data_IF_707919568284
#
_entry.id   IF_707919568284
#
_cell.length_a   1.000
_cell.length_b   1.000
_cell.length_c   1.000
_cell.angle_alpha   90.00
_cell.angle_beta   90.00
_cell.angle_gamma   90.00
#
_symmetry.space_group_name_H-M   'P 1'
#
loop_
_entity.id
_entity.type
_entity.pdbx_description
1 polymer ?
#
# COMPACT_ATOMS: atom_id res chain seq x y z
N UNK A 1 4.23 19.34 -23.50
CA UNK A 1 2.49 18.57 -23.37
C UNK A 1 2.88 17.07 -23.09
N UNK A 2 2.60 16.42 -22.01
CA UNK A 2 2.49 14.80 -21.80
C UNK A 2 1.28 14.13 -22.39
N UNK A 3 1.63 12.77 -23.54
CA UNK A 3 0.44 11.89 -23.92
C UNK A 3 -0.10 11.74 -22.57
N UNK A 4 -1.49 11.23 -22.69
CA UNK A 4 -2.53 10.31 -22.15
C UNK A 4 -1.82 8.65 -22.61
N UNK A 5 -1.16 8.45 -23.89
CA UNK A 5 -1.24 6.69 -24.28
C UNK A 5 -0.09 6.41 -23.00
N UNK A 6 0.65 7.24 -22.96
CA UNK A 6 2.18 6.58 -22.32
C UNK A 6 1.79 6.17 -20.90
N UNK A 7 0.85 6.53 -19.97
CA UNK A 7 0.08 6.07 -18.69
C UNK A 7 -1.45 5.32 -19.06
N UNK A 8 -1.44 4.59 -20.25
CA UNK A 8 -2.97 4.30 -20.70
C UNK A 8 -3.02 2.16 -20.73
N UNK A 9 -3.91 1.72 -19.57
CA UNK A 9 -3.80 0.59 -19.93
C UNK A 9 -4.02 -0.40 -20.87
N UNK A 10 -4.57 0.62 -22.25
CA UNK A 10 -4.98 -0.22 -23.08
C UNK A 10 -3.84 -0.15 -24.27
N UNK A 11 -2.53 0.72 -24.22
CA UNK A 11 -1.18 0.70 -24.68
C UNK A 11 -0.31 -0.02 -24.53
N UNK A 12 0.61 -0.37 -25.75
CA UNK A 12 1.72 -1.46 -25.65
C UNK A 12 2.39 -0.64 -26.41
N UNK A 13 3.69 -0.62 -25.97
CA UNK A 13 4.84 0.08 -26.95
C UNK A 13 5.36 -0.79 -28.15
N UNK A 14 5.62 -0.76 -29.51
CA UNK A 14 5.95 -1.37 -30.82
C UNK A 14 7.23 -0.93 -30.77
N UNK A 15 8.10 -1.71 -30.86
CA UNK A 15 9.18 -1.31 -31.83
C UNK A 15 9.85 -2.01 -33.20
N UNK A 16 9.80 -0.88 -33.84
CA UNK A 16 9.59 -1.78 -35.62
C UNK A 16 10.73 -2.04 -35.53
N UNK A 17 11.39 -2.58 -36.66
CA UNK A 17 12.37 -3.09 -37.05
C UNK A 17 13.24 -1.89 -38.01
N UNK A 18 13.02 -1.02 -38.21
CA UNK A 18 13.60 0.37 -38.39
C UNK A 18 14.50 0.75 -37.46
N UNK A 19 14.09 0.83 -35.86
CA UNK A 19 14.28 1.11 -34.09
C UNK A 19 12.75 1.92 -33.78
N UNK A 20 11.81 2.85 -34.81
CA UNK A 20 11.03 3.63 -34.56
C UNK A 20 10.39 3.21 -33.39
N UNK A 21 9.97 3.85 -32.51
CA UNK A 21 8.74 3.22 -31.24
C UNK A 21 7.11 3.84 -31.59
N UNK A 22 6.40 2.61 -31.32
CA UNK A 22 4.84 2.89 -31.46
C UNK A 22 4.00 3.15 -30.48
N UNK A 23 3.17 3.98 -30.34
CA UNK A 23 2.34 3.62 -29.18
C UNK A 23 0.52 2.76 -29.75
N UNK A 24 1.00 1.29 -29.67
CA UNK A 24 -0.18 0.80 -30.21
C UNK A 24 -1.20 0.71 -29.67
N UNK A 25 -3.01 1.36 -29.34
CA UNK A 25 -4.02 1.30 -28.92
C UNK A 25 -4.74 -0.31 -28.75
N UNK A 26 -4.55 -0.88 -27.71
CA UNK A 26 -5.26 -2.43 -28.22
C UNK A 26 -7.00 -2.11 -27.85
N UNK A 27 -7.66 -1.11 -27.66
CA UNK A 27 -9.04 -1.03 -27.85
C UNK A 27 -9.12 -0.46 -29.32
N UNK A 28 -8.81 -0.29 -30.31
CA UNK A 28 -9.08 -0.54 -31.88
C UNK A 28 -8.81 -1.92 -32.52
N UNK A 29 -8.81 -2.87 -31.44
CA UNK A 29 -8.59 -4.59 -31.96
C UNK A 29 -10.48 -4.80 -31.71
N UNK A 30 -10.93 -4.00 -30.74
CA UNK A 30 -12.80 -4.61 -30.72
C UNK A 30 -13.12 -3.35 -31.08
N UNK A 31 -13.21 -2.01 -31.17
CA UNK A 31 -13.45 -0.70 -31.20
C UNK A 31 -13.03 -0.04 -32.30
N UNK A 32 -13.81 0.22 -33.29
CA UNK A 32 -13.70 1.09 -34.52
C UNK A 32 -13.29 2.01 -34.27
N UNK A 33 -13.84 3.06 -33.51
CA UNK A 33 -13.60 4.02 -33.12
C UNK A 33 -12.47 5.06 -32.70
N UNK A 34 -11.53 3.88 -32.23
CA UNK A 34 -10.46 4.30 -31.44
C UNK A 34 -8.63 3.67 -32.67
N UNK A 35 -8.20 4.74 -32.83
CA UNK A 35 -6.84 4.47 -33.87
C UNK A 35 -5.76 3.59 -33.37
N UNK A 36 -5.60 2.38 -34.55
CA UNK A 36 -4.37 1.54 -34.10
C UNK A 36 -3.37 2.32 -33.72
N UNK A 37 -2.72 2.83 -34.07
CA UNK A 37 -1.84 4.21 -33.72
C UNK A 37 -2.41 5.45 -33.21
N UNK A 38 -2.84 6.24 -32.43
CA UNK A 38 -2.86 7.32 -31.78
C UNK A 38 -2.08 8.39 -32.33
N UNK A 39 -2.06 9.37 -33.45
CA UNK A 39 -1.03 10.43 -33.52
C UNK A 39 -1.05 11.27 -32.17
N UNK A 40 -0.03 11.65 -31.86
CA UNK A 40 0.90 12.07 -30.49
C UNK A 40 1.10 13.34 -30.37
N UNK A 41 0.96 14.05 -29.67
CA UNK A 41 -0.01 13.54 -28.17
C UNK A 41 -1.42 13.56 -28.25
N UNK A 42 -1.57 12.50 -27.52
CA UNK A 42 -3.19 12.33 -26.98
C UNK A 42 -3.29 12.93 -25.52
N UNK A 43 -4.30 14.15 -26.07
CA UNK A 43 -4.18 14.77 -24.94
C UNK A 43 -6.06 14.36 -23.88
N UNK A 44 -6.38 13.81 -24.34
CA UNK A 44 -7.87 13.72 -24.52
C UNK A 44 -8.18 12.69 -25.39
N UNK A 45 -9.12 11.46 -24.42
CA UNK A 45 -9.43 10.12 -25.39
C UNK A 45 -10.63 9.54 -23.97
N UNK A 46 -11.59 9.10 -24.38
CA UNK A 46 -12.48 8.72 -23.91
C UNK A 46 -12.54 7.01 -23.59
N UNK A 47 -11.47 6.86 -24.13
CA UNK A 47 -11.08 5.15 -23.68
C UNK A 47 -9.72 5.55 -22.92
N UNK A 48 -9.36 6.88 -22.68
CA UNK A 48 -8.46 6.43 -21.65
C UNK A 48 -8.85 5.78 -20.40
N UNK A 49 -7.02 4.82 -19.99
CA UNK A 49 -7.80 4.25 -18.54
C UNK A 49 -6.11 4.06 -17.78
N UNK A 50 -6.03 5.11 -17.08
CA UNK A 50 -4.76 5.51 -16.67
C UNK A 50 -3.99 3.42 -15.86
N UNK A 51 -3.13 3.16 -15.97
CA UNK A 51 -2.38 1.93 -15.49
C UNK A 51 -2.50 2.33 -14.03
N UNK A 52 -2.14 3.38 -13.56
CA UNK A 52 -2.06 3.77 -11.97
C UNK A 52 -3.73 3.51 -11.62
N UNK A 53 -4.81 3.55 -12.20
CA UNK A 53 -6.02 3.64 -11.45
C UNK A 53 -6.45 2.10 -11.61
N UNK A 54 -5.96 1.10 -12.16
CA UNK A 54 -6.54 -0.12 -11.77
C UNK A 54 -6.70 -0.41 -10.48
N UNK A 55 -8.13 -1.42 -9.58
CA UNK A 55 -8.06 -1.57 -8.56
C UNK A 55 -6.81 -2.65 -8.61
N UNK A 56 -5.97 -2.30 -7.65
CA UNK A 56 -5.04 -3.30 -7.34
C UNK A 56 -5.33 -4.15 -6.34
N UNK A 57 -5.20 -5.51 -6.07
CA UNK A 57 -5.84 -6.75 -5.73
C UNK A 57 -4.58 -6.95 -4.39
N UNK A 58 -4.33 -6.50 -3.53
CA UNK A 58 -3.79 -7.02 -2.18
C UNK A 58 -4.23 -8.48 -1.67
N UNK A 59 -2.82 -9.08 -1.26
CA UNK A 59 -3.39 -10.23 -0.02
C UNK A 59 -2.62 -9.40 1.22
N UNK A 60 -3.80 -9.66 2.16
CA UNK A 60 -3.54 -9.62 3.47
C UNK A 60 -3.44 -10.43 4.53
N UNK A 61 -2.27 -10.54 5.68
CA UNK A 61 -2.68 -11.54 6.40
C UNK A 61 -2.89 -10.47 7.84
N UNK A 62 -4.00 -11.06 8.66
CA UNK A 62 -3.86 -10.68 9.62
C UNK A 62 -2.84 -11.68 11.03
N UNK A 63 -2.06 -10.81 11.81
CA UNK A 63 -1.54 -11.31 12.62
C UNK A 63 -2.03 -11.81 13.99
N UNK A 64 -1.89 -12.60 14.73
CA UNK A 64 -2.50 -13.00 15.69
C UNK A 64 -2.53 -12.08 16.79
N UNK A 65 -0.63 -11.65 17.32
CA UNK A 65 -0.50 -11.10 18.05
C UNK A 65 -1.53 -9.48 18.13
N UNK A 66 -1.69 -8.95 19.14
CA UNK A 66 -1.26 -7.55 19.69
C UNK A 66 -0.57 -6.98 20.28
N UNK A 67 -0.69 -5.33 19.34
CA UNK A 67 0.61 -4.53 19.52
C UNK A 67 0.56 -3.31 20.10
N UNK A 68 1.61 -2.80 20.55
CA UNK A 68 1.50 -1.30 21.10
C UNK A 68 2.50 -0.74 20.25
N UNK A 69 2.23 0.43 20.61
CA UNK A 69 3.22 1.84 19.85
C UNK A 69 3.56 2.61 21.24
N UNK A 70 4.95 2.35 21.47
CA UNK A 70 5.16 2.82 23.08
C UNK A 70 6.18 4.01 22.94
N UNK A 71 5.94 5.08 23.66
CA UNK A 71 7.09 6.08 23.35
C UNK A 71 8.38 6.11 24.52
N UNK A 72 9.24 6.35 24.23
CA UNK A 72 10.25 6.10 25.07
C UNK A 72 11.13 7.83 25.00
N UNK A 73 12.19 8.23 25.87
CA UNK A 73 13.09 9.41 25.56
C UNK A 73 13.87 9.02 24.16
N UNK A 74 14.20 10.30 23.49
CA UNK A 74 15.18 10.58 22.21
C UNK A 74 16.21 9.37 22.56
N UNK A 75 16.94 9.88 23.71
CA UNK A 75 18.19 9.28 24.11
C UNK A 75 18.19 7.48 24.76
N UNK A 76 17.12 7.13 25.36
CA UNK A 76 17.21 5.93 26.03
C UNK A 76 17.33 4.97 25.01
N UNK A 77 18.36 3.82 25.43
CA UNK A 77 18.90 3.01 25.04
C UNK A 77 17.61 1.58 24.38
N UNK A 78 17.87 1.37 22.99
CA UNK A 78 17.06 0.18 22.61
C UNK A 78 16.63 -0.69 23.40
N UNK A 79 15.58 -0.87 24.03
CA UNK A 79 15.70 -1.67 25.26
C UNK A 79 15.38 -2.78 24.57
N UNK A 80 15.42 -4.32 25.95
CA UNK A 80 16.15 -5.53 25.10
C UNK A 80 14.24 -6.16 25.71
N UNK A 81 13.01 -5.52 25.72
CA UNK A 81 11.96 -6.20 25.08
C UNK A 81 11.14 -5.95 23.63
N UNK A 82 11.83 -4.85 23.48
CA UNK A 82 11.99 -4.77 21.84
C UNK A 82 12.37 -5.58 20.69
N UNK A 83 11.63 -6.80 20.75
CA UNK A 83 12.39 -7.93 20.28
C UNK A 83 11.26 -8.80 20.08
N UNK A 84 11.17 -9.47 19.07
CA UNK A 84 10.37 -10.93 18.85
C UNK A 84 9.76 -10.72 17.73
N UNK A 85 8.76 -11.01 16.88
CA UNK A 85 7.95 -11.28 15.94
C UNK A 85 8.17 -9.84 14.77
N UNK A 86 6.83 -9.12 14.73
CA UNK A 86 7.02 -7.67 14.34
C UNK A 86 7.74 -7.16 15.17
N UNK A 87 8.84 -5.87 15.06
CA UNK A 87 9.29 -5.01 15.68
C UNK A 87 9.59 -4.17 14.71
N UNK A 88 9.33 -2.46 14.67
CA UNK A 88 9.53 -1.38 14.24
C UNK A 88 10.07 -0.37 15.43
N UNK A 89 11.29 0.41 15.32
CA UNK A 89 12.18 1.10 16.13
C UNK A 89 12.54 1.95 14.75
N UNK A 90 12.36 3.16 15.47
CA UNK A 90 12.09 4.62 14.84
C UNK A 90 12.86 5.77 16.13
N UNK A 91 13.83 6.20 15.54
CA UNK A 91 14.50 6.87 16.47
C UNK A 91 14.34 8.35 15.86
N UNK A 92 13.78 9.60 16.54
CA UNK A 92 14.00 10.93 16.20
C UNK A 92 14.29 11.67 17.03
N UNK A 93 15.03 13.18 17.58
CA UNK A 93 15.43 14.02 17.72
C UNK A 93 14.31 14.53 19.08
N UNK A 94 13.01 13.76 19.37
CA UNK A 94 11.88 14.20 19.99
C UNK A 94 12.09 13.22 20.69
N UNK A 95 11.90 11.61 19.91
CA UNK A 95 11.49 10.20 20.86
C UNK A 95 11.94 8.67 20.49
N UNK A 96 12.24 7.91 20.99
CA UNK A 96 12.15 6.62 20.34
C UNK A 96 10.65 5.70 20.31
N UNK A 97 10.51 5.72 19.22
CA UNK A 97 9.22 5.13 18.96
C UNK A 97 9.43 3.64 18.84
N UNK A 98 8.70 2.64 19.59
CA UNK A 98 8.97 1.44 19.36
C UNK A 98 7.24 0.43 18.90
N UNK A 99 7.39 0.27 17.83
CA UNK A 99 6.01 -1.04 17.82
C UNK A 99 6.48 -2.35 18.02
N UNK A 100 5.88 -2.96 18.83
CA UNK A 100 5.90 -4.43 19.29
C UNK A 100 4.69 -5.07 19.46
N UNK A 101 4.94 -6.76 20.29
CA UNK A 101 3.92 -6.96 20.64
C UNK A 101 3.77 -6.32 21.99
N UNK A 102 2.30 -6.11 22.56
CA UNK A 102 1.83 -5.39 23.74
C UNK A 102 2.06 -6.53 24.89
N UNK A 103 2.56 -7.59 24.68
CA UNK A 103 2.41 -8.83 25.75
C UNK A 103 3.84 -8.26 26.65
N UNK A 104 4.77 -7.88 25.57
CA UNK A 104 6.05 -7.88 26.11
C UNK A 104 6.57 -6.28 26.41
N UNK A 105 5.66 -5.30 26.78
CA UNK A 105 5.63 -3.72 27.33
C UNK A 105 5.50 -3.53 28.42
N UNK A 106 6.23 -3.30 29.69
CA UNK A 106 6.54 -3.09 31.28
C UNK A 106 5.38 -2.17 31.11
N UNK A 107 4.64 -2.27 32.39
CA UNK A 107 3.71 -1.83 32.80
C UNK A 107 3.75 -0.27 32.72
N UNK A 108 5.29 0.44 33.00
CA UNK A 108 5.53 1.60 33.39
C UNK A 108 5.75 2.43 32.35
N UNK A 109 6.00 1.54 30.99
CA UNK A 109 6.44 2.20 29.97
C UNK A 109 5.09 2.86 28.76
N UNK A 110 4.97 4.30 28.57
CA UNK A 110 3.91 4.92 27.81
C UNK A 110 3.75 4.21 26.68
N UNK A 111 2.59 3.97 26.43
CA UNK A 111 2.15 3.18 25.13
C UNK A 111 0.52 3.03 24.89
N UNK A 112 0.08 3.01 23.74
CA UNK A 112 -1.12 2.91 23.20
C UNK A 112 -1.27 1.54 22.72
N UNK A 113 -1.64 0.73 23.67
CA UNK A 113 -1.63 -0.58 23.24
C UNK A 113 -3.43 -1.56 22.49
N UNK A 114 -3.39 -2.14 22.19
CA UNK A 114 -5.01 -3.15 21.64
C UNK A 114 -4.55 -2.33 19.85
N UNK A 115 -3.75 -3.01 19.38
CA UNK A 115 -3.67 -2.83 17.82
C UNK A 115 -3.53 -3.77 17.31
N UNK A 116 -4.45 -3.98 16.24
CA UNK A 116 -4.03 -5.59 15.49
C UNK A 116 -3.50 -5.02 13.95
N UNK A 117 -2.56 -5.96 13.66
CA UNK A 117 -1.64 -6.22 12.59
C UNK A 117 -2.24 -6.61 11.65
N UNK A 118 -2.56 -5.84 10.04
CA UNK A 118 -2.63 -6.84 8.81
C UNK A 118 -1.05 -6.38 8.11
N UNK A 119 -0.43 -7.56 7.89
CA UNK A 119 0.70 -8.01 7.21
C UNK A 119 0.27 -7.76 5.89
N UNK A 120 1.15 -7.11 4.83
CA UNK A 120 0.42 -7.32 3.01
C UNK A 120 1.40 -8.37 2.96
N UNK A 121 0.89 -9.51 2.01
CA UNK A 121 1.38 -10.63 1.29
C UNK A 121 2.25 -10.66 0.37
N UNK A 122 3.31 -10.75 0.49
CA UNK A 122 4.12 -11.05 -0.97
C UNK A 122 4.90 -9.90 -0.95
N UNK A 123 6.57 -10.11 -1.83
CA UNK A 123 7.24 -9.24 -1.57
C UNK A 123 6.58 -8.01 -2.59
N UNK A 124 7.32 -6.89 -2.02
CA UNK A 124 6.14 -5.85 -3.37
C UNK A 124 7.56 -4.94 -4.31
N UNK A 125 7.24 -5.51 -5.33
CA UNK A 125 7.73 -4.58 -6.37
C UNK A 125 8.18 -3.37 -5.70
N UNK A 126 9.44 -2.71 -5.91
CA UNK A 126 9.57 -1.45 -5.22
C UNK A 126 9.02 -0.52 -6.39
N UNK A 127 8.68 -0.99 -7.67
CA UNK A 127 8.08 -0.04 -9.08
C UNK A 127 6.56 0.18 -8.54
N UNK A 128 5.97 -0.42 -7.64
CA UNK A 128 4.42 -0.58 -7.26
C UNK A 128 4.64 0.64 -6.26
N UNK A 129 3.81 1.53 -7.43
CA UNK A 129 3.44 2.82 -6.23
C UNK A 129 1.76 2.25 -6.07
N UNK A 130 1.60 3.35 -4.95
CA UNK A 130 0.22 3.09 -4.36
C UNK A 130 -0.03 2.34 -3.68
N UNK A 131 0.86 1.28 -2.59
CA UNK A 131 0.03 0.37 -2.11
C UNK A 131 -0.78 1.23 -0.47
N UNK A 132 0.22 1.77 -0.17
CA UNK A 132 -0.13 2.48 0.96
C UNK A 132 -1.61 3.37 0.72
N UNK A 133 -1.58 4.11 -0.47
CA UNK A 133 -2.67 5.30 -1.02
C UNK A 133 -3.64 4.27 -1.09
N UNK A 134 -3.75 2.80 -1.44
CA UNK A 134 -4.87 2.40 -1.75
C UNK A 134 -5.67 1.78 -0.78
N UNK A 135 -4.91 1.24 0.28
CA UNK A 135 -5.18 0.64 1.41
C UNK A 135 -5.23 1.56 2.28
N UNK A 136 -4.57 3.08 2.60
CA UNK A 136 -5.10 3.97 3.81
C UNK A 136 -6.22 4.27 3.39
N UNK A 137 -6.61 4.64 1.80
CA UNK A 137 -7.58 5.29 1.30
C UNK A 137 -9.11 4.90 1.17
N UNK A 138 -8.74 3.24 1.98
CA UNK A 138 -10.29 2.29 1.77
C UNK A 138 -10.32 2.57 3.53
N UNK A 139 -9.23 2.50 4.17
CA UNK A 139 -9.61 2.58 5.55
C UNK A 139 -9.96 3.74 5.87
N UNK A 140 -9.45 4.99 5.51
CA UNK A 140 -10.05 6.61 5.70
C UNK A 140 -11.40 6.45 5.42
N UNK A 141 -11.81 6.40 3.69
CA UNK A 141 -13.20 6.07 3.59
C UNK A 141 -14.25 5.23 4.45
N UNK A 142 -13.88 4.55 5.23
CA UNK A 142 -14.45 3.28 6.07
C UNK A 142 -14.23 4.23 7.88
N UNK A 143 -13.84 5.53 7.69
CA UNK A 143 -13.48 6.20 8.91
C UNK A 143 -12.43 5.56 10.10
N UNK A 144 -12.13 4.40 9.56
CA UNK A 144 -10.73 3.98 10.22
C UNK A 144 -9.29 4.47 10.13
N UNK A 145 -9.02 4.56 11.91
CA UNK A 145 -7.83 5.40 11.98
C UNK A 145 -6.51 4.25 11.61
N UNK A 146 -5.35 4.26 11.18
CA UNK A 146 -4.08 3.77 10.99
C UNK A 146 -2.94 4.06 11.01
N UNK A 147 -2.12 3.40 11.86
CA UNK A 147 -0.49 3.32 12.11
C UNK A 147 -0.12 2.37 10.40
N UNK A 148 0.57 2.97 9.67
CA UNK A 148 1.80 2.04 8.59
C UNK A 148 3.02 1.96 8.97
N UNK A 149 3.84 0.80 8.61
CA UNK A 149 5.09 0.77 8.76
C UNK A 149 5.36 -0.32 7.81
N UNK A 150 6.24 0.84 6.87
CA UNK A 150 6.91 0.12 5.78
C UNK A 150 8.30 -0.55 6.15
N UNK A 151 8.40 -1.51 5.12
CA UNK A 151 9.88 -2.52 5.35
C UNK A 151 10.38 -2.58 4.04
N UNK A 152 12.07 -3.30 3.58
CA UNK A 152 12.12 -3.51 2.71
C UNK A 152 11.71 -4.23 1.86
N UNK A 153 10.72 -4.88 2.24
CA UNK A 153 9.65 -6.34 1.92
C UNK A 153 8.47 -6.17 1.68
N UNK A 154 7.52 -5.48 2.76
CA UNK A 154 6.25 -5.37 2.89
C UNK A 154 5.94 -4.57 3.73
N UNK A 155 4.49 -3.86 3.70
CA UNK A 155 3.76 -2.57 4.61
C UNK A 155 3.34 -3.40 5.38
N UNK A 156 3.02 -3.06 7.09
CA UNK A 156 2.51 -3.44 7.68
C UNK A 156 1.53 -2.27 8.01
N UNK A 157 -0.11 -2.53 8.22
CA UNK A 157 -0.91 -1.88 8.63
C UNK A 157 -1.43 -2.06 9.85
N UNK A 158 -1.54 -1.06 10.65
CA UNK A 158 -2.17 -1.08 12.58
C UNK A 158 -3.22 -0.78 12.45
N UNK A 159 -4.66 -1.45 12.80
CA UNK A 159 -5.42 -0.67 13.06
C UNK A 159 -5.63 -1.18 14.82
N UNK A 160 -6.85 0.01 15.45
CA UNK A 160 -7.30 -0.37 16.78
C UNK A 160 -8.16 -1.85 16.64
N UNK A 161 -8.00 -2.75 17.63
CA UNK A 161 -8.95 -4.04 17.49
C UNK A 161 -10.31 -3.97 18.15
N UNK A 162 -10.74 -2.78 18.33
CA UNK A 162 -12.20 -2.47 18.11
C UNK A 162 -12.66 -2.25 16.57
N UNK A 163 -11.61 -1.87 15.77
CA UNK A 163 -12.23 -1.54 13.96
C UNK A 163 -11.38 -2.58 13.55
N UNK A 164 -11.00 -3.61 13.85
CA UNK A 164 -10.10 -4.64 13.10
C UNK A 164 -11.70 -5.29 12.15
N UNK A 165 -12.61 -5.78 12.60
CA UNK A 165 -13.36 -6.23 11.95
C UNK A 165 -14.02 -5.46 10.41
N UNK A 166 -14.34 -4.33 11.19
CA UNK A 166 -14.90 -3.46 9.58
C UNK A 166 -13.64 -3.29 9.50
N UNK A 167 -12.07 -2.91 9.14
CA UNK A 167 -11.21 -2.71 8.26
C UNK A 167 -11.31 -4.10 7.55
N UNK A 168 -11.54 -5.23 8.20
CA UNK A 168 -11.14 -6.63 7.25
C UNK A 168 -12.47 -6.60 6.37
N UNK A 169 -13.59 -5.61 6.62
CA UNK A 169 -14.78 -5.80 5.87
C UNK A 169 -14.86 -4.50 4.32
N UNK A 170 -14.34 -3.41 4.87
CA UNK A 170 -14.12 -2.46 3.96
C UNK A 170 -12.89 -3.26 3.18
N UNK A 171 -11.70 -3.23 3.77
CA UNK A 171 -10.77 -3.91 2.64
C UNK A 171 -11.45 -5.13 1.51
N UNK A 172 -11.94 -5.91 2.35
CA UNK A 172 -13.05 -6.90 1.51
C UNK A 172 -13.62 -6.47 0.27
N UNK A 173 -14.56 -5.56 0.87
CA UNK A 173 -15.51 -4.93 -0.09
C UNK A 173 -15.12 -4.45 -0.87
N UNK A 174 -13.37 -3.51 -1.34
CA UNK A 174 -12.29 -2.89 -2.04
C UNK A 174 -11.68 -3.81 -2.52
N UNK A 175 -12.40 -5.29 -2.79
CA UNK A 175 -11.46 -6.37 -3.43
C UNK A 175 -9.98 -6.71 -3.52
N UNK A 176 -9.73 -6.32 -1.86
CA UNK A 176 -8.85 -7.31 -1.57
C UNK A 176 -8.82 -8.68 -0.49
N UNK A 177 -7.96 -9.36 -0.73
CA UNK A 177 -7.90 -10.56 0.30
C UNK A 177 -7.59 -10.39 1.20
N UNK A 178 -8.32 -10.54 2.53
CA UNK A 178 -8.09 -10.64 3.70
C UNK A 178 -7.77 -12.26 4.87
N UNK A 179 -6.72 -12.33 5.01
CA UNK A 179 -6.68 -13.77 5.76
C UNK A 179 -6.64 -13.53 7.24
N UNK A 180 -7.43 -14.29 8.17
CA UNK A 180 -7.00 -14.24 9.48
C UNK A 180 -6.11 -15.04 10.14
#
# INVERSE_FOLDING_TARGET
MKTLCKSCDHVREVVAATGSVFLLCQLSRTQPSFPKYPPQPVVECGGYRDTNSRPQRFQLQTLADTFAICRLAAADPIPAWAEGGVVSITRTAEELSIVCSQQRVPQQVTHEGDWRCLRVVGPLDFSLVGVLSALSGTLAAAGISLFAISTFQTDYLLVRQTDLAAAVTSLAAAGHDVAS
#
